data_IF_992147958688
#
_entry.id   IF_992147958688
#
_cell.length_a   1.000
_cell.length_b   1.000
_cell.length_c   1.000
_cell.angle_alpha   90.00
_cell.angle_beta   90.00
_cell.angle_gamma   90.00
#
_symmetry.space_group_name_H-M   'P 1'
#
loop_
_entity.id
_entity.type
_entity.pdbx_description
1 polymer ?
#
# COMPACT_ATOMS: atom_id res chain seq x y z
N UNK A 1 0.61 -1.16 2.44
CA UNK A 1 1.27 -1.76 3.50
C UNK A 1 2.06 -2.78 2.72
N UNK A 2 3.57 -2.61 3.77
CA UNK A 2 4.69 -2.74 3.21
C UNK A 2 4.97 -3.65 4.46
N UNK A 3 5.85 -4.94 4.32
CA UNK A 3 6.07 -5.91 4.79
C UNK A 3 7.78 -5.57 5.47
N UNK A 4 7.68 -5.72 6.24
CA UNK A 4 9.52 -5.53 6.90
C UNK A 4 9.77 -6.43 7.21
N UNK A 5 11.08 -6.90 6.62
CA UNK A 5 11.75 -8.20 6.75
C UNK A 5 11.66 -9.24 8.26
N UNK A 6 11.69 -8.09 9.96
CA UNK A 6 11.33 -8.98 10.88
C UNK A 6 10.31 -9.22 11.29
N UNK A 7 8.68 -8.80 10.32
CA UNK A 7 7.27 -8.70 10.45
C UNK A 7 7.13 -10.11 9.23
N UNK A 8 8.18 -10.33 8.51
CA UNK A 8 7.29 -11.32 7.80
C UNK A 8 6.99 -12.99 8.39
N UNK A 9 6.89 -13.18 9.35
CA UNK A 9 6.43 -14.20 10.32
C UNK A 9 5.10 -13.75 11.11
N UNK A 10 4.81 -12.56 11.81
CA UNK A 10 3.83 -11.73 12.34
C UNK A 10 2.88 -11.63 11.63
N UNK A 11 2.59 -10.68 10.34
CA UNK A 11 1.56 -10.76 9.78
C UNK A 11 1.38 -9.06 9.83
N UNK A 12 2.13 -8.43 10.59
CA UNK A 12 2.09 -6.96 10.87
C UNK A 12 2.39 -6.66 9.25
N UNK A 13 2.01 -5.23 8.73
CA UNK A 13 2.16 -4.93 7.95
C UNK A 13 2.41 -2.70 8.12
N UNK A 14 3.50 -2.98 7.71
CA UNK A 14 3.50 -1.08 8.17
C UNK A 14 2.99 -0.04 7.19
N UNK A 15 2.68 0.59 7.61
CA UNK A 15 2.26 1.95 6.25
C UNK A 15 3.42 2.68 6.27
N UNK A 16 3.57 3.05 5.45
CA UNK A 16 4.69 4.55 4.86
C UNK A 16 4.95 4.65 3.49
N UNK A 17 5.05 5.79 3.13
CA UNK A 17 5.70 6.55 2.04
C UNK A 17 6.74 5.90 1.63
N UNK A 18 6.79 5.76 0.40
CA UNK A 18 7.99 5.49 -0.43
C UNK A 18 8.26 6.27 -0.78
N UNK A 19 10.14 6.06 -0.29
CA UNK A 19 11.14 7.00 -1.22
C UNK A 19 11.41 6.77 -2.78
N UNK A 20 11.74 5.44 -2.54
CA UNK A 20 12.70 5.00 -4.03
C UNK A 20 12.15 3.36 -4.50
N UNK A 21 12.05 3.23 -5.25
CA UNK A 21 11.49 1.27 -5.99
C UNK A 21 13.00 1.14 -6.35
N UNK A 22 13.54 0.15 -5.71
CA UNK A 22 14.49 -0.88 -5.91
C UNK A 22 14.75 -2.16 -6.60
N UNK A 23 13.51 -2.03 -7.80
CA UNK A 23 13.31 -3.20 -8.52
C UNK A 23 13.36 -2.85 -9.94
N UNK A 24 13.66 -3.10 -11.03
CA UNK A 24 13.70 -3.14 -12.16
C UNK A 24 12.86 -4.04 -13.20
N UNK A 25 12.71 -4.91 -12.78
CA UNK A 25 11.57 -6.21 -13.19
C UNK A 25 10.42 -5.41 -12.97
N UNK A 26 9.61 -6.26 -14.37
CA UNK A 26 8.02 -5.57 -14.52
C UNK A 26 7.41 -6.81 -13.78
N UNK A 27 7.49 -8.28 -13.43
CA UNK A 27 7.19 -9.24 -12.59
C UNK A 27 7.53 -9.27 -11.19
N UNK A 28 6.73 -9.41 -10.06
CA UNK A 28 7.31 -9.38 -8.65
C UNK A 28 6.41 -10.29 -7.93
N UNK A 29 6.48 -11.58 -8.21
CA UNK A 29 6.13 -13.01 -7.43
C UNK A 29 6.03 -12.37 -5.89
N UNK A 30 7.16 -12.08 -5.30
CA UNK A 30 6.86 -11.72 -3.91
C UNK A 30 6.89 -10.17 -3.38
N UNK A 31 6.31 -9.41 -4.66
CA UNK A 31 5.97 -8.08 -4.30
C UNK A 31 7.17 -6.83 -4.33
N UNK A 32 7.33 -5.61 -4.85
CA UNK A 32 7.89 -4.23 -5.35
C UNK A 32 8.46 -4.20 -4.48
N UNK A 33 10.53 -4.21 -4.58
CA UNK A 33 11.01 -3.82 -3.56
C UNK A 33 11.15 -1.95 -3.14
N UNK A 34 11.48 -2.05 -2.06
CA UNK A 34 11.19 -0.61 -1.82
C UNK A 34 11.86 -0.25 -0.72
N UNK A 35 11.94 1.11 -0.68
CA UNK A 35 12.88 2.26 0.53
C UNK A 35 11.53 3.03 0.98
N UNK A 36 11.45 3.22 2.03
CA UNK A 36 10.79 4.20 2.67
C UNK A 36 11.53 5.40 2.92
N UNK A 37 10.85 6.45 3.44
CA UNK A 37 11.32 8.03 3.65
C UNK A 37 11.78 7.26 5.07
N UNK A 38 11.59 7.09 5.56
CA UNK A 38 12.19 6.79 7.37
C UNK A 38 13.67 5.76 7.00
N UNK A 39 14.09 5.19 5.46
CA UNK A 39 15.65 4.23 5.52
C UNK A 39 14.95 3.27 5.49
N UNK A 40 14.14 2.52 6.23
CA UNK A 40 13.83 1.14 5.60
C UNK A 40 13.08 0.59 4.28
N UNK A 41 13.70 -1.00 4.46
CA UNK A 41 13.98 -1.40 3.21
C UNK A 41 12.64 -2.07 3.35
N UNK A 42 11.82 -2.65 2.23
CA UNK A 42 10.63 -3.56 2.32
C UNK A 42 10.44 -4.43 0.99
N UNK A 43 9.06 -4.80 1.03
CA UNK A 43 8.42 -5.34 0.33
C UNK A 43 7.01 -4.64 0.08
N UNK A 44 6.12 -4.39 -0.82
CA UNK A 44 5.23 -4.15 -0.80
C UNK A 44 3.89 -4.81 -1.64
N UNK A 45 3.00 -5.77 -0.73
CA UNK A 45 2.36 -5.90 -1.06
C UNK A 45 1.16 -5.63 -1.39
N UNK A 46 0.97 -4.24 -1.02
CA UNK A 46 -0.79 -3.28 -1.07
C UNK A 46 -0.11 -1.77 -1.56
N UNK A 47 -0.44 -1.56 -2.47
CA UNK A 47 -0.08 0.20 -3.35
C UNK A 47 -2.19 0.40 -2.61
N UNK A 48 -2.12 1.55 -1.38
CA UNK A 48 -3.51 2.08 -1.35
C UNK A 48 -3.83 3.35 -2.29
N UNK A 49 -4.13 3.18 -3.68
CA UNK A 49 -4.32 4.17 -4.31
C UNK A 49 -5.59 5.10 -3.40
N UNK A 50 -5.22 6.16 -3.19
CA UNK A 50 -6.29 6.97 -2.41
C UNK A 50 -7.44 6.89 -3.45
N UNK A 51 -8.62 6.62 -3.95
CA UNK A 51 -9.62 6.85 -4.67
C UNK A 51 -10.12 8.44 -4.25
N UNK A 52 -10.22 9.35 -4.73
CA UNK A 52 -10.71 10.42 -4.40
C UNK A 52 -12.26 10.79 -4.02
N UNK A 53 -12.92 9.52 -4.83
CA UNK A 53 -14.54 9.31 -4.79
C UNK A 53 -15.29 8.15 -4.34
N UNK A 54 -15.09 8.60 -3.31
CA UNK A 54 -16.34 7.71 -2.06
C UNK A 54 -16.97 8.16 -1.27
N UNK A 55 -17.73 9.45 -2.18
CA UNK A 55 -18.33 11.13 -1.58
C UNK A 55 -19.78 11.09 -1.89
N UNK A 56 -20.35 10.07 -2.82
CA UNK A 56 -21.64 10.75 -3.81
C UNK A 56 -22.49 9.07 -3.77
N UNK A 57 -22.76 8.49 -2.14
CA UNK A 57 -24.07 7.38 -2.88
C UNK A 57 -24.47 7.68 -1.42
N UNK A 58 -25.21 8.63 -1.41
CA UNK A 58 -26.08 8.61 0.24
C UNK A 58 -27.09 10.06 -0.22
N UNK A 59 -28.06 10.30 -1.15
CA UNK A 59 -29.15 11.08 -0.90
C UNK A 59 -30.50 9.65 -1.37
N UNK A 60 -31.21 9.71 -0.22
CA UNK A 60 -32.62 8.48 0.05
C UNK A 60 -33.42 10.41 -0.61
N UNK A 61 -33.59 9.73 -1.65
CA UNK A 61 -34.91 10.36 -2.49
C UNK A 61 -36.61 9.10 -1.81
N UNK A 62 -36.25 9.27 -0.05
CA UNK A 62 -38.34 8.77 -0.10
C UNK A 62 -38.54 10.60 -0.24
N UNK A 63 -39.51 10.54 -1.23
CA UNK A 63 -40.95 11.75 -0.57
C UNK A 63 -40.94 12.47 -1.46
N UNK A 64 -42.22 12.27 -2.32
CA UNK A 64 -43.75 13.01 -2.21
C UNK A 64 -44.44 11.74 -2.76
#
# INVERSE_FOLDING_TARGET
SIVQKQDQGTGKTTQGIVKDILTRSLSHPHGIKVRLVSGEVGRVKQIATADPDHSAEQRDEGGL
#
